data_IF_581099698461
#
_entry.id   IF_581099698461
#
_cell.length_a   1.000
_cell.length_b   1.000
_cell.length_c   1.000
_cell.angle_alpha   90.00
_cell.angle_beta   90.00
_cell.angle_gamma   90.00
#
_symmetry.space_group_name_H-M   'P 1'
#
loop_
_entity.id
_entity.type
_entity.pdbx_description
1 polymer ?
#
# COMPACT_ATOMS: atom_id res chain seq x y z
N UNK A 1 -15.90 10.98 -7.22
CA UNK A 1 -14.81 11.02 -6.66
C UNK A 1 -14.72 10.21 -5.18
N UNK A 2 -14.39 9.08 -5.37
CA UNK A 2 -13.75 8.41 -3.46
C UNK A 2 -12.54 9.70 -3.31
N UNK A 3 -13.17 10.06 -1.97
CA UNK A 3 -12.22 10.89 -1.21
C UNK A 3 -10.99 9.63 -0.67
N UNK A 4 -10.02 9.89 -1.38
CA UNK A 4 -8.52 9.30 -0.98
C UNK A 4 -8.20 9.79 -0.23
N UNK A 5 -8.18 9.43 1.32
CA UNK A 5 -7.48 9.69 2.09
C UNK A 5 -6.25 9.43 2.11
N UNK A 6 -5.11 10.32 1.60
CA UNK A 6 -4.04 10.40 1.29
C UNK A 6 -2.96 9.87 2.64
N UNK A 7 -3.41 10.09 3.87
CA UNK A 7 -2.37 10.25 5.23
C UNK A 7 -2.40 8.63 5.41
N UNK A 8 -4.08 8.09 5.50
CA UNK A 8 -4.72 7.05 5.87
C UNK A 8 -3.51 6.28 4.10
N UNK A 9 -3.72 6.58 3.29
CA UNK A 9 -2.88 5.35 2.51
C UNK A 9 -1.30 5.64 2.26
N UNK A 10 -0.69 6.70 2.61
CA UNK A 10 0.68 6.88 3.49
C UNK A 10 0.83 5.58 4.34
N UNK A 11 0.31 5.60 5.53
CA UNK A 11 0.15 4.71 6.68
C UNK A 11 0.19 3.40 6.35
N UNK A 12 -1.12 2.71 5.72
CA UNK A 12 -0.98 1.61 4.71
C UNK A 12 -0.16 1.20 4.21
N UNK A 13 0.37 1.84 3.62
CA UNK A 13 2.27 1.97 2.67
C UNK A 13 2.88 1.69 3.96
N UNK A 14 3.37 2.40 4.76
CA UNK A 14 4.36 2.30 5.38
C UNK A 14 4.81 1.20 6.19
N UNK A 15 3.29 0.53 6.69
CA UNK A 15 2.95 -0.28 7.54
C UNK A 15 3.11 -1.45 6.55
N UNK A 16 3.00 -1.70 5.26
CA UNK A 16 3.19 -3.13 4.53
C UNK A 16 4.46 -2.88 4.33
N UNK A 17 5.40 -1.74 4.21
CA UNK A 17 6.71 -1.98 3.95
C UNK A 17 7.58 -2.58 5.55
N UNK A 18 7.08 -1.71 6.57
CA UNK A 18 7.51 -2.91 7.72
C UNK A 18 7.39 -3.93 7.66
N UNK A 19 6.14 -4.52 7.53
CA UNK A 19 6.01 -6.24 7.43
C UNK A 19 6.98 -7.06 6.51
N UNK A 20 7.05 -6.19 5.49
CA UNK A 20 7.85 -7.01 4.49
C UNK A 20 9.31 -6.67 4.93
N UNK A 21 9.57 -5.88 5.25
CA UNK A 21 10.76 -5.45 5.93
C UNK A 21 11.94 -6.33 6.71
N UNK A 22 10.49 -6.33 7.89
CA UNK A 22 11.30 -6.97 8.79
C UNK A 22 11.37 -8.74 8.81
N UNK A 23 11.40 -9.46 8.25
CA UNK A 23 12.04 -10.64 7.62
C UNK A 23 11.04 -11.58 7.93
N UNK A 24 11.21 -12.59 6.70
CA UNK A 24 10.05 -13.27 6.73
C UNK A 24 10.74 -14.78 7.47
N UNK A 25 9.92 -15.71 8.48
CA UNK A 25 8.85 -16.00 8.02
C UNK A 25 8.22 -14.85 9.03
N UNK A 26 6.75 -14.05 8.38
CA UNK A 26 5.86 -13.63 9.45
C UNK A 26 5.56 -14.71 10.52
N UNK A 27 4.98 -13.86 12.07
CA UNK A 27 4.17 -14.60 12.57
C UNK A 27 2.53 -14.90 12.51
N UNK A 28 1.92 -15.41 12.86
CA UNK A 28 0.87 -15.34 11.99
C UNK A 28 -0.14 -14.77 12.51
N UNK A 29 -0.15 -13.71 13.67
CA UNK A 29 -0.73 -12.37 13.60
C UNK A 29 -0.23 -10.80 12.78
N UNK A 30 1.39 -11.41 12.58
CA UNK A 30 1.57 -10.71 11.22
C UNK A 30 1.24 -10.79 9.53
N UNK A 31 0.57 -11.95 10.02
CA UNK A 31 0.51 -12.62 8.33
C UNK A 31 -1.39 -12.07 8.00
N UNK A 32 -1.86 -11.83 9.09
CA UNK A 32 -3.26 -11.73 9.22
C UNK A 32 -3.60 -10.40 9.14
N UNK A 33 -2.17 -9.99 9.55
CA UNK A 33 -2.53 -8.02 9.60
C UNK A 33 -2.04 -7.92 8.27
N UNK A 34 -1.14 -8.01 7.62
CA UNK A 34 -0.66 -7.91 6.31
C UNK A 34 -1.79 -8.27 5.24
N UNK A 35 -2.57 -9.76 5.08
CA UNK A 35 -3.90 -9.71 4.68
C UNK A 35 -5.03 -8.88 4.64
N UNK A 36 -5.39 -8.21 6.16
CA UNK A 36 -6.14 -7.00 5.91
C UNK A 36 -5.73 -5.55 5.66
N UNK A 37 -4.42 -5.40 5.50
CA UNK A 37 -3.59 -4.33 4.81
C UNK A 37 -3.46 -4.46 3.22
N UNK A 38 -3.24 -5.43 2.79
CA UNK A 38 -3.86 -5.77 1.38
C UNK A 38 -4.92 -5.62 0.61
N UNK A 39 -6.00 -6.13 1.33
CA UNK A 39 -7.80 -5.89 1.25
C UNK A 39 -7.44 -4.55 0.91
N UNK A 40 -7.35 -3.56 2.38
CA UNK A 40 -7.72 -2.46 2.59
C UNK A 40 -7.41 -1.40 1.14
N UNK A 41 -5.99 -1.72 1.13
CA UNK A 41 -5.30 -1.38 -0.23
C UNK A 41 -5.87 -1.10 -1.35
N UNK A 42 -6.40 -2.45 -1.58
CA UNK A 42 -7.50 -2.68 -3.04
C UNK A 42 -8.60 -2.19 -2.84
N UNK A 43 -9.17 -1.66 -1.39
CA UNK A 43 -10.05 -1.05 -1.83
C UNK A 43 -9.97 0.43 -1.81
N UNK A 44 -9.05 0.97 -1.16
CA UNK A 44 -9.17 2.33 -1.91
C UNK A 44 -8.05 2.71 -3.17
N UNK A 45 -7.76 1.98 -3.63
CA UNK A 45 -6.76 1.98 -5.01
C UNK A 45 -7.69 1.19 -6.41
N UNK A 46 -8.76 0.61 -5.70
CA UNK A 46 -9.41 -0.37 -7.12
C UNK A 46 -9.28 -1.48 -7.47
N UNK A 47 -7.92 -1.91 -6.69
CA UNK A 47 -7.25 -3.13 -7.60
C UNK A 47 -7.64 -4.23 -6.60
N UNK A 48 -7.80 -5.72 -7.48
CA UNK A 48 -7.84 -6.87 -6.36
C UNK A 48 -6.63 -7.65 -6.33
N UNK A 49 -5.56 -7.37 -7.32
CA UNK A 49 -4.51 -7.83 -7.38
C UNK A 49 -3.90 -7.36 -5.96
N UNK A 50 -3.07 -8.09 -4.73
CA UNK A 50 -2.30 -7.53 -4.19
C UNK A 50 -1.18 -6.21 -4.90
N UNK A 51 -0.23 -6.95 -5.44
CA UNK A 51 1.09 -6.43 -5.90
C UNK A 51 0.33 -5.09 -6.60
N UNK A 52 -0.54 -5.12 -7.46
CA UNK A 52 -1.10 -3.99 -8.29
C UNK A 52 -1.36 -3.17 -6.89
N UNK A 53 -2.64 -2.91 -6.50
CA UNK A 53 -2.87 -2.15 -5.09
C UNK A 53 -1.86 -1.41 -4.41
N UNK A 54 -1.00 -2.27 -3.95
CA UNK A 54 0.31 -2.13 -3.40
C UNK A 54 1.27 -0.74 -4.47
N UNK A 55 1.56 -1.16 -5.94
CA UNK A 55 2.35 -0.40 -7.04
C UNK A 55 1.15 0.80 -7.04
N UNK A 56 0.28 0.84 -7.23
CA UNK A 56 -1.00 2.13 -7.53
C UNK A 56 -1.04 2.65 -5.95
N UNK A 57 -0.98 2.63 -5.15
CA UNK A 57 -0.78 2.73 -3.95
C UNK A 57 0.06 3.94 -3.56
N UNK A 58 1.44 3.30 -3.93
CA UNK A 58 2.71 3.96 -4.49
C UNK A 58 2.69 5.25 -5.51
N UNK A 59 1.74 4.71 -6.54
CA UNK A 59 1.96 5.79 -7.52
C UNK A 59 1.22 7.00 -7.23
N UNK A 60 0.14 6.78 -6.46
CA UNK A 60 -1.01 7.73 -6.15
C UNK A 60 -0.08 8.75 -4.87
N UNK A 61 0.56 8.18 -3.89
CA UNK A 61 1.54 8.92 -3.10
C UNK A 61 2.66 10.06 -3.69
N UNK A 62 3.10 9.29 -5.07
CA UNK A 62 3.90 9.86 -5.90
C UNK A 62 3.55 11.48 -6.32
N UNK A 63 2.42 11.48 -6.93
CA UNK A 63 1.53 12.21 -7.29
C UNK A 63 1.29 13.26 -6.79
N UNK A 64 1.18 12.74 -5.47
CA UNK A 64 0.18 13.55 -4.04
C UNK A 64 1.66 14.52 -3.45
N UNK A 65 3.08 14.08 -3.94
CA UNK A 65 3.77 14.75 -3.42
C UNK A 65 5.07 15.56 -4.46
N UNK A 66 4.25 15.52 -5.88
CA UNK A 66 4.93 15.68 -6.65
C UNK A 66 6.31 15.11 -6.86
N UNK A 67 6.44 14.26 -6.74
CA UNK A 67 7.57 13.26 -7.25
C UNK A 67 7.00 13.22 -8.87
N UNK A 68 7.57 13.43 -10.08
CA UNK A 68 7.11 13.21 -10.97
C UNK A 68 8.08 11.82 -11.44
N UNK A 69 7.05 10.61 -12.00
CA UNK A 69 8.26 9.41 -12.62
C UNK A 69 8.87 9.71 -13.23
N UNK A 70 10.18 9.54 -12.74
CA UNK A 70 11.47 9.40 -13.81
C UNK A 70 11.29 8.97 -14.86
N UNK A 71 10.58 9.83 -15.98
CA UNK A 71 10.54 8.54 -17.74
C UNK A 71 11.56 8.08 -17.90
N UNK A 72 11.56 6.91 -18.00
CA UNK A 72 11.92 5.34 -18.77
C UNK A 72 11.89 6.08 -19.90
#
# INVERSE_FOLDING_TARGET
MPLINYSVLASLVHEHQQLVDHAYPLEPSQQSRLEDLLYTLGVYTGFREPQEAVTEAHRLLNLRLGVEPASA
#
